data_IF_543092899029
#
_entry.id   IF_543092899029
#
_cell.length_a   1.000
_cell.length_b   1.000
_cell.length_c   1.000
_cell.angle_alpha   90.00
_cell.angle_beta   90.00
_cell.angle_gamma   90.00
#
_symmetry.space_group_name_H-M   'P 1'
#
loop_
_entity.id
_entity.type
_entity.pdbx_description
1 polymer ?
#
# COMPACT_ATOMS: atom_id res chain seq x y z
N UNK A 1 21.54 7.71 24.70
CA UNK A 1 20.73 9.49 25.36
C UNK A 1 21.05 9.91 24.41
N UNK A 2 21.92 10.24 22.85
CA UNK A 2 21.07 11.20 22.14
C UNK A 2 20.17 10.69 20.92
N UNK A 3 20.17 9.41 21.26
CA UNK A 3 18.76 8.75 20.48
C UNK A 3 17.59 8.97 21.09
N UNK A 4 17.15 9.49 21.89
CA UNK A 4 16.36 9.74 22.91
C UNK A 4 15.29 11.24 22.53
N UNK A 5 16.49 12.06 22.19
CA UNK A 5 16.41 13.44 21.57
C UNK A 5 15.59 13.30 20.54
N UNK A 6 16.37 12.35 19.31
CA UNK A 6 16.32 12.52 18.07
C UNK A 6 14.59 12.00 17.87
N UNK A 7 13.85 11.28 18.47
CA UNK A 7 12.41 11.33 18.04
C UNK A 7 11.23 11.60 19.40
N UNK A 8 11.63 12.01 20.10
CA UNK A 8 11.03 12.80 21.25
C UNK A 8 9.60 14.04 20.86
N UNK A 9 10.13 14.44 20.22
CA UNK A 9 9.42 15.92 19.51
C UNK A 9 9.00 15.53 18.76
N UNK A 10 8.78 13.89 17.66
CA UNK A 10 8.05 13.72 16.48
C UNK A 10 7.21 12.88 16.81
N UNK A 11 7.40 11.82 18.43
CA UNK A 11 6.19 11.06 18.73
C UNK A 11 5.38 11.91 19.77
N UNK A 12 5.28 12.94 20.51
CA UNK A 12 4.38 13.91 20.78
C UNK A 12 3.66 14.07 19.70
N UNK A 13 4.43 15.09 18.49
CA UNK A 13 3.63 15.40 17.33
C UNK A 13 2.89 14.19 16.40
N UNK A 14 3.43 12.97 16.63
CA UNK A 14 2.55 11.51 15.87
C UNK A 14 1.27 11.26 16.45
N UNK A 15 1.82 11.28 18.13
CA UNK A 15 0.78 11.28 18.81
C UNK A 15 -1.05 12.18 18.80
N UNK A 16 -0.39 13.50 18.18
CA UNK A 16 -1.19 14.38 18.10
C UNK A 16 -1.94 14.37 16.87
N UNK A 17 -1.06 13.88 15.64
CA UNK A 17 -1.90 13.44 14.57
C UNK A 17 -2.83 12.13 14.42
N UNK A 18 -2.20 11.55 15.66
CA UNK A 18 -2.97 10.06 15.78
C UNK A 18 -4.29 10.24 15.89
N UNK A 19 -4.36 10.96 17.18
CA UNK A 19 -5.57 11.25 18.00
C UNK A 19 -6.48 12.16 17.43
N UNK A 20 -6.35 12.52 16.16
CA UNK A 20 -7.47 13.18 14.88
C UNK A 20 -7.96 12.59 14.12
N UNK A 21 -7.27 11.03 14.33
CA UNK A 21 -7.96 9.95 12.90
C UNK A 21 -9.49 9.48 13.25
N UNK A 22 -9.87 8.71 12.12
CA UNK A 22 -11.82 8.95 12.16
C UNK A 22 -11.23 7.80 13.22
N UNK A 23 -12.61 7.78 13.69
CA UNK A 23 -13.13 7.26 15.31
C UNK A 23 -14.10 6.16 14.20
N UNK A 24 -14.51 5.10 15.61
CA UNK A 24 -15.52 4.06 14.89
C UNK A 24 -16.85 4.74 14.53
N UNK A 25 -17.57 5.85 15.71
CA UNK A 25 -18.49 6.56 14.76
C UNK A 25 -18.43 7.30 13.70
N UNK A 26 -17.33 7.76 13.08
CA UNK A 26 -17.04 8.01 11.45
C UNK A 26 -17.21 7.09 10.46
N UNK A 27 -16.72 5.83 10.73
CA UNK A 27 -17.20 4.93 9.90
C UNK A 27 -18.29 4.35 9.67
N UNK A 28 -19.08 4.25 11.29
CA UNK A 28 -20.60 4.45 10.78
C UNK A 28 -21.56 5.53 10.20
N UNK A 29 -21.24 6.72 10.21
CA UNK A 29 -21.72 7.91 9.64
C UNK A 29 -20.97 7.23 7.87
N UNK A 30 -20.18 7.06 7.74
CA UNK A 30 -19.85 6.61 6.20
C UNK A 30 -20.56 5.70 5.85
N UNK A 31 -20.84 4.60 6.34
CA UNK A 31 -20.92 3.50 5.58
C UNK A 31 -22.98 3.68 5.50
N UNK A 32 -23.34 5.00 6.13
CA UNK A 32 -24.93 5.39 6.09
C UNK A 32 -25.20 6.28 4.84
N UNK A 33 -23.98 6.52 4.46
CA UNK A 33 -24.02 7.42 3.10
C UNK A 33 -24.37 7.15 2.01
N UNK A 34 -25.10 7.18 1.07
CA UNK A 34 -25.35 6.88 -0.62
C UNK A 34 -24.98 7.38 -1.70
N UNK A 35 -23.40 8.35 -1.65
CA UNK A 35 -23.02 8.82 -2.62
C UNK A 35 -21.79 8.98 -2.67
N UNK A 36 -20.74 9.07 -3.56
CA UNK A 36 -19.72 9.33 -3.27
C UNK A 36 -19.25 10.75 -2.74
N UNK A 37 -19.90 11.38 -3.48
CA UNK A 37 -20.21 12.91 -3.07
C UNK A 37 -20.28 13.39 -1.62
N UNK A 38 -21.38 12.72 -1.06
CA UNK A 38 -22.12 12.65 0.54
C UNK A 38 -20.42 12.46 1.11
N UNK A 39 -19.08 11.24 0.53
CA UNK A 39 -18.29 10.82 1.77
C UNK A 39 -17.36 11.93 1.76
N UNK A 40 -17.08 12.41 0.59
CA UNK A 40 -15.93 13.57 0.14
C UNK A 40 -16.75 14.81 0.88
N UNK A 41 -17.96 14.98 0.82
CA UNK A 41 -18.69 16.12 1.88
C UNK A 41 -17.99 15.67 3.45
N UNK A 42 -18.65 14.60 3.63
CA UNK A 42 -18.06 14.23 5.11
C UNK A 42 -17.01 14.34 6.09
N UNK A 43 -16.20 13.82 4.98
CA UNK A 43 -14.63 13.94 5.26
C UNK A 43 -13.97 15.12 5.11
N UNK A 44 -14.53 16.21 4.18
CA UNK A 44 -14.55 17.63 4.29
C UNK A 44 -14.82 18.61 5.71
N UNK A 45 -15.90 18.12 6.06
CA UNK A 45 -16.48 18.88 7.09
C UNK A 45 -16.62 18.78 8.31
N UNK A 46 -16.40 17.16 8.50
CA UNK A 46 -16.91 16.77 9.93
C UNK A 46 -15.08 15.88 10.57
N UNK A 47 -14.18 16.15 9.57
CA UNK A 47 -12.65 15.39 9.89
C UNK A 47 -12.11 15.95 9.74
N UNK A 48 -10.52 15.34 10.49
CA UNK A 48 -9.40 15.99 10.16
C UNK A 48 -8.80 16.17 8.35
N UNK A 49 -9.19 15.49 7.51
CA UNK A 49 -9.32 15.54 5.91
C UNK A 49 -9.68 17.23 6.02
N UNK A 50 -9.92 17.88 6.63
CA UNK A 50 -10.98 19.52 6.06
C UNK A 50 -9.54 20.16 5.03
N UNK A 51 -8.41 19.83 5.63
CA UNK A 51 -6.83 20.76 4.83
C UNK A 51 -6.88 20.03 3.76
N UNK A 52 -7.15 18.70 3.67
CA UNK A 52 -7.02 17.83 2.26
C UNK A 52 -7.90 18.25 1.03
N UNK A 53 -8.92 18.54 1.75
CA UNK A 53 -10.25 18.79 0.61
C UNK A 53 -10.68 19.98 0.53
N UNK A 54 -9.57 21.24 1.19
CA UNK A 54 -9.96 22.63 0.56
C UNK A 54 -10.09 23.02 -0.95
N UNK A 55 -9.96 22.83 -1.91
CA UNK A 55 -9.78 23.02 -2.90
C UNK A 55 -10.56 21.87 -4.03
N UNK A 56 -11.37 20.81 -3.58
CA UNK A 56 -12.68 20.35 -3.55
C UNK A 56 -13.64 21.05 -3.99
N UNK A 57 -13.80 20.55 -5.34
CA UNK A 57 -14.60 21.56 -6.31
C UNK A 57 -15.73 20.83 -5.33
N UNK A 58 -16.97 21.43 -5.02
CA UNK A 58 -18.67 21.06 -4.98
C UNK A 58 -19.26 20.70 -6.12
N UNK A 59 -18.81 20.47 -7.22
CA UNK A 59 -19.48 19.69 -8.28
C UNK A 59 -18.65 18.22 -8.46
N UNK A 60 -19.72 17.24 -8.75
CA UNK A 60 -19.46 15.62 -8.79
C UNK A 60 -18.29 15.49 -9.34
N UNK A 61 -17.46 15.18 -7.37
CA UNK A 61 -16.21 14.25 -7.25
C UNK A 61 -16.19 12.74 -7.61
N UNK A 62 -15.64 12.67 -8.63
CA UNK A 62 -15.41 10.85 -8.73
C UNK A 62 -14.18 10.06 -7.94
N UNK A 63 -14.67 9.03 -7.45
CA UNK A 63 -13.77 7.62 -6.81
C UNK A 63 -12.57 8.27 -6.82
N UNK A 64 -11.83 7.98 -8.09
CA UNK A 64 -10.73 7.65 -8.38
C UNK A 64 -10.04 9.15 -7.84
N UNK A 65 -10.82 10.25 -7.91
CA UNK A 65 -10.16 11.78 -7.52
C UNK A 65 -10.14 11.54 -6.01
N UNK A 66 -11.54 11.24 -5.11
CA UNK A 66 -11.08 11.10 -3.98
C UNK A 66 -10.21 10.03 -3.11
N UNK A 67 -10.03 9.12 -3.72
CA UNK A 67 -8.80 8.30 -3.18
C UNK A 67 -7.70 8.96 -3.80
N UNK A 68 -6.88 9.39 -5.17
CA UNK A 68 -6.39 10.17 -4.78
C UNK A 68 -6.06 11.82 -3.91
N UNK A 69 -6.66 11.90 -3.42
CA UNK A 69 -7.09 13.34 -2.34
C UNK A 69 -6.76 12.18 -1.19
N UNK A 70 -7.54 11.60 -0.82
CA UNK A 70 -6.70 10.22 0.13
C UNK A 70 -5.64 10.32 0.70
N UNK A 71 -4.88 9.63 -0.57
CA UNK A 71 -3.17 9.12 -0.80
C UNK A 71 -2.41 10.26 -0.65
N UNK A 72 -2.96 11.38 -1.06
CA UNK A 72 -1.92 12.88 -1.33
C UNK A 72 -2.35 13.23 0.70
N UNK A 73 -3.60 13.18 1.34
CA UNK A 73 -3.28 13.13 2.60
C UNK A 73 -2.27 12.37 3.64
N UNK A 74 -1.83 11.35 3.10
CA UNK A 74 -1.35 10.22 3.75
C UNK A 74 0.62 10.80 3.06
N UNK A 75 0.59 11.35 2.18
CA UNK A 75 1.54 11.76 1.65
C UNK A 75 1.60 13.45 1.82
N UNK A 76 1.19 14.12 2.54
CA UNK A 76 1.38 15.60 3.36
C UNK A 76 1.78 15.08 4.60
N UNK A 77 1.34 14.27 5.48
CA UNK A 77 1.34 13.55 6.84
C UNK A 77 3.06 13.19 6.53
N UNK A 78 3.71 12.17 5.75
CA UNK A 78 4.65 11.75 5.96
C UNK A 78 5.92 12.86 5.47
N UNK A 79 5.42 14.19 4.73
CA UNK A 79 6.12 14.79 4.74
C UNK A 79 6.46 15.79 5.82
N UNK A 80 5.05 16.03 6.57
CA UNK A 80 5.34 17.41 7.89
C UNK A 80 6.01 16.32 8.86
N UNK A 81 6.20 14.59 9.34
CA UNK A 81 6.92 14.19 9.82
C UNK A 81 8.29 14.19 9.32
N UNK A 82 8.55 13.86 7.80
CA UNK A 82 9.90 14.29 7.40
C UNK A 82 10.59 15.50 7.64
N UNK A 83 9.90 16.38 7.43
CA UNK A 83 10.96 17.90 8.02
C UNK A 83 11.70 17.81 9.21
N UNK A 84 11.30 16.92 10.12
CA UNK A 84 11.84 16.44 11.74
C UNK A 84 12.80 15.81 11.65
N UNK A 85 13.03 14.89 10.21
CA UNK A 85 13.99 13.89 10.26
C UNK A 85 15.34 15.01 9.66
N UNK A 86 16.51 14.09 10.25
CA UNK A 86 17.80 14.82 9.72
C UNK A 86 18.62 13.51 8.85
N UNK A 87 19.23 13.42 8.11
CA UNK A 87 20.61 13.04 7.34
C UNK A 87 19.68 11.50 6.97
N UNK A 88 19.95 10.39 6.59
CA UNK A 88 19.60 8.67 6.07
C UNK A 88 18.03 8.90 6.02
N UNK A 89 17.69 8.80 7.58
CA UNK A 89 16.15 8.70 8.11
C UNK A 89 15.34 9.47 7.05
N UNK A 90 15.39 10.97 6.70
CA UNK A 90 14.56 11.82 5.73
C UNK A 90 13.90 10.45 4.33
N UNK A 91 14.80 10.11 3.66
CA UNK A 91 14.67 9.23 2.78
C UNK A 91 13.53 8.26 2.94
N UNK A 92 12.82 7.81 3.94
CA UNK A 92 11.96 6.60 4.24
C UNK A 92 11.04 6.94 4.33
N UNK A 93 10.78 8.46 3.78
CA UNK A 93 9.57 9.18 3.01
C UNK A 93 9.29 8.68 1.37
N UNK A 94 10.54 8.62 0.73
CA UNK A 94 10.67 7.95 -0.57
C UNK A 94 9.70 6.83 -0.62
N UNK A 95 9.82 5.80 -0.22
CA UNK A 95 9.36 4.57 -0.67
C UNK A 95 7.48 4.87 -0.63
N UNK A 96 6.57 6.04 0.68
CA UNK A 96 5.23 5.94 0.18
C UNK A 96 5.22 7.08 -0.93
N UNK A 97 5.84 7.76 -1.77
CA UNK A 97 5.89 8.07 -3.23
C UNK A 97 5.80 7.38 -4.16
N UNK A 98 6.90 6.41 -4.06
CA UNK A 98 7.59 5.08 -4.89
C UNK A 98 6.51 4.61 -5.31
N UNK A 99 5.52 4.06 -4.26
CA UNK A 99 4.48 2.93 -4.08
C UNK A 99 3.34 3.52 -4.93
N UNK A 100 2.59 4.95 -4.83
CA UNK A 100 1.61 5.62 -5.97
C UNK A 100 2.46 5.62 -7.30
N UNK A 101 3.70 6.27 -7.31
CA UNK A 101 3.63 5.89 -8.90
C UNK A 101 3.96 5.18 -9.36
N UNK A 102 4.60 4.06 -9.18
CA UNK A 102 4.26 2.65 -9.98
C UNK A 102 2.55 2.18 -9.97
N UNK A 103 1.88 2.44 -8.65
CA UNK A 103 0.29 2.73 -9.11
C UNK A 103 -0.29 3.57 -9.96
N UNK A 104 0.40 4.86 -10.50
CA UNK A 104 -0.12 5.65 -11.44
C UNK A 104 0.86 4.75 -12.93
N UNK A 105 1.63 4.00 -12.91
CA UNK A 105 2.41 3.55 -14.24
C UNK A 105 1.49 2.14 -14.30
N UNK A 106 1.39 1.12 -13.35
CA UNK A 106 0.00 0.26 -13.88
C UNK A 106 -1.44 0.64 -14.28
N UNK A 107 -1.66 1.63 -13.45
CA UNK A 107 -2.84 2.69 -14.11
C UNK A 107 -2.82 2.51 -15.71
N UNK A 108 -2.11 3.18 -16.34
CA UNK A 108 -1.61 3.87 -17.18
C UNK A 108 -1.09 2.49 -18.47
N UNK A 109 -0.49 1.18 -17.92
CA UNK A 109 -0.52 0.31 -18.65
C UNK A 109 -1.47 -0.71 -18.95
N UNK A 110 -2.27 -0.27 -17.66
CA UNK A 110 -3.70 -1.18 -17.90
C UNK A 110 -4.32 -0.20 -18.88
N UNK A 111 -4.69 0.52 -18.93
CA UNK A 111 -5.40 1.77 -19.71
C UNK A 111 -5.15 1.27 -21.43
N UNK A 112 -4.10 1.49 -21.37
CA UNK A 112 -3.47 1.28 -23.03
C UNK A 112 -3.51 0.23 -23.18
N UNK A 113 -3.71 -1.10 -22.34
CA UNK A 113 -3.70 -2.45 -22.76
C UNK A 113 -5.72 -2.77 -23.33
N UNK A 114 -6.00 -1.87 -22.72
CA UNK A 114 -7.85 -1.88 -22.74
C UNK A 114 -7.93 -0.95 -23.95
N UNK A 115 -6.82 -0.46 -25.29
CA UNK A 115 -7.13 0.26 -25.94
C UNK A 115 -7.24 1.95 -25.68
N UNK A 116 -7.29 2.59 -24.64
CA UNK A 116 -7.35 3.95 -23.97
C UNK A 116 -6.08 4.56 -24.44
N UNK A 117 -6.46 5.70 -25.06
CA UNK A 117 -4.98 6.59 -25.08
C UNK A 117 -5.07 7.56 -23.74
N UNK A 118 -3.50 6.98 -23.48
CA UNK A 118 -3.17 8.02 -22.01
C UNK A 118 -3.66 9.91 -21.97
N UNK A 119 -4.18 10.69 -22.94
CA UNK A 119 -4.59 11.78 -22.72
C UNK A 119 -5.56 11.71 -22.68
N UNK A 120 -6.80 10.55 -22.43
CA UNK A 120 -7.98 10.83 -22.16
C UNK A 120 -8.37 10.39 -20.47
N UNK A 121 -6.99 9.71 -20.09
CA UNK A 121 -7.17 9.52 -18.77
C UNK A 121 -7.53 11.13 -17.86
N UNK A 122 -8.39 10.91 -17.01
CA UNK A 122 -8.21 12.20 -15.92
C UNK A 122 -7.07 12.22 -15.03
N UNK A 123 -6.53 13.23 -15.31
CA UNK A 123 -4.91 13.52 -14.75
C UNK A 123 -5.42 13.92 -12.94
N UNK A 124 -6.76 14.07 -12.61
CA UNK A 124 -6.82 14.04 -11.33
C UNK A 124 -7.02 12.67 -10.53
N UNK A 125 -6.97 11.59 -11.48
CA UNK A 125 -7.17 10.39 -11.05
C UNK A 125 -5.84 9.33 -10.93
N UNK A 126 -4.98 10.81 -11.24
CA UNK A 126 -3.46 10.01 -11.22
C UNK A 126 -2.71 10.75 -10.03
N UNK A 127 -1.63 10.45 -8.81
CA UNK A 127 -1.14 10.93 -8.01
C UNK A 127 -0.59 12.02 -8.40
N UNK A 128 0.35 11.45 -9.52
CA UNK A 128 1.64 12.42 -10.37
C UNK A 128 2.57 12.76 -9.42
N UNK A 129 3.48 12.10 -8.62
CA UNK A 129 4.73 12.96 -7.63
C UNK A 129 4.92 13.84 -8.21
N UNK A 130 5.46 15.07 -7.60
CA UNK A 130 6.35 16.42 -7.88
C UNK A 130 7.85 15.63 -7.66
N UNK A 131 7.88 14.91 -7.09
CA UNK A 131 9.36 13.87 -6.66
C UNK A 131 9.73 13.18 -7.41
N UNK A 132 9.14 12.54 -8.39
CA UNK A 132 9.05 11.96 -9.97
C UNK A 132 10.00 12.02 -10.76
N UNK A 133 10.61 11.54 -11.48
CA UNK A 133 11.22 11.29 -12.13
C UNK A 133 11.18 11.34 -13.68
N UNK A 134 9.71 10.69 -13.62
CA UNK A 134 9.11 10.24 -14.89
C UNK A 134 8.34 11.78 -15.44
N UNK A 135 8.44 12.57 -16.57
CA UNK A 135 7.89 12.92 -17.47
C UNK A 135 6.35 13.14 -17.84
N UNK A 136 5.40 13.09 -16.69
CA UNK A 136 4.38 12.48 -16.69
C UNK A 136 3.85 13.78 -17.96
N UNK A 137 4.00 15.17 -18.28
CA UNK A 137 3.64 15.61 -19.45
C UNK A 137 3.82 15.42 -20.60
N UNK A 138 5.03 14.15 -21.02
CA UNK A 138 5.34 13.27 -22.37
C UNK A 138 4.48 12.02 -22.23
N UNK A 139 4.76 11.38 -20.94
CA UNK A 139 3.98 9.76 -20.72
C UNK A 139 2.66 9.78 -21.50
N UNK A 140 1.88 10.82 -20.54
CA UNK A 140 0.12 11.11 -20.61
C UNK A 140 -0.07 11.19 -22.38
N UNK A 141 1.43 11.79 -23.35
CA UNK A 141 0.64 11.80 -24.69
C UNK A 141 1.07 10.26 -25.22
N UNK A 142 1.38 9.36 -24.52
CA UNK A 142 1.46 8.14 -25.37
C UNK A 142 0.00 7.27 -25.54
N UNK A 143 0.43 6.79 -26.38
CA UNK A 143 -1.24 5.64 -27.39
C UNK A 143 -0.85 4.41 -27.20
N UNK A 144 0.20 3.89 -27.27
CA UNK A 144 0.70 2.49 -27.45
C UNK A 144 1.60 2.33 -26.24
N UNK A 145 1.60 1.22 -25.47
CA UNK A 145 2.54 0.53 -24.37
C UNK A 145 4.09 1.08 -24.99
N UNK A 146 4.69 1.01 -26.28
CA UNK A 146 6.03 1.27 -26.86
C UNK A 146 6.10 2.76 -26.24
N UNK A 147 5.26 2.96 -26.66
CA UNK A 147 5.86 5.00 -26.55
C UNK A 147 5.73 5.09 -25.42
N UNK A 148 5.00 4.64 -24.20
CA UNK A 148 4.81 5.16 -22.96
C UNK A 148 5.82 4.44 -22.23
N UNK A 149 6.47 3.26 -22.50
CA UNK A 149 7.60 2.56 -22.42
C UNK A 149 9.27 4.02 -22.46
N UNK A 150 9.03 4.30 -23.95
CA UNK A 150 10.07 4.91 -24.13
C UNK A 150 9.95 6.08 -23.72
N UNK A 151 9.19 6.68 -22.93
CA UNK A 151 9.02 8.44 -22.46
C UNK A 151 9.95 7.81 -20.89
N UNK A 152 10.25 6.39 -20.44
CA UNK A 152 10.60 6.15 -19.49
C UNK A 152 12.09 5.86 -19.50
N UNK A 153 12.67 6.05 -20.51
CA UNK A 153 14.34 5.57 -21.07
C UNK A 153 15.20 6.77 -19.76
N UNK A 154 14.94 7.61 -19.65
CA UNK A 154 15.76 7.87 -18.46
C UNK A 154 15.28 7.65 -16.83
N UNK A 155 14.54 6.82 -16.71
CA UNK A 155 14.26 6.23 -15.28
C UNK A 155 14.43 4.64 -15.11
N UNK A 156 14.68 4.16 -14.25
CA UNK A 156 15.12 2.80 -13.89
C UNK A 156 13.97 1.49 -14.34
N UNK A 157 12.71 2.67 -14.58
CA UNK A 157 11.08 1.88 -15.11
C UNK A 157 11.30 1.49 -16.76
N UNK A 158 12.37 1.84 -17.36
CA UNK A 158 12.18 1.16 -18.91
C UNK A 158 13.52 -0.07 -19.04
N UNK A 159 14.44 -0.07 -17.83
CA UNK A 159 15.10 -1.17 -18.05
C UNK A 159 14.09 -2.28 -17.63
N UNK A 160 12.85 -2.40 -16.19
CA UNK A 160 11.90 -2.79 -16.03
C UNK A 160 10.93 -3.39 -16.53
N UNK A 161 10.39 -3.03 -17.88
CA UNK A 161 9.18 -3.03 -18.74
C UNK A 161 9.75 -3.43 -20.37
N UNK A 162 10.86 -2.55 -20.28
CA UNK A 162 11.34 -2.84 -22.43
C UNK A 162 11.69 -4.36 -22.39
N UNK A 163 12.10 -5.21 -21.24
CA UNK A 163 12.30 -6.53 -21.92
C UNK A 163 10.93 -7.36 -22.04
N UNK A 164 9.89 -7.02 -21.41
CA UNK A 164 8.44 -7.16 -21.21
C UNK A 164 7.37 -6.82 -22.66
N UNK A 165 7.84 -6.26 -23.65
CA UNK A 165 7.25 -5.72 -24.29
C UNK A 165 7.11 -6.77 -25.66
N UNK A 166 6.43 -7.11 -25.91
CA UNK A 166 5.88 -7.98 -27.04
C UNK A 166 5.77 -7.29 -28.63
N UNK A 167 5.77 -8.11 -29.71
CA UNK A 167 5.83 -7.70 -30.89
C UNK A 167 4.87 -6.09 -31.73
N UNK A 168 3.70 -6.75 -31.11
CA UNK A 168 2.30 -6.12 -31.38
C UNK A 168 2.25 -4.77 -30.52
N UNK A 169 2.90 -4.48 -30.01
CA UNK A 169 3.03 -3.24 -28.97
C UNK A 169 1.99 -3.47 -27.66
N UNK A 170 2.00 -5.28 -27.22
CA UNK A 170 1.78 -5.34 -26.04
C UNK A 170 2.61 -5.33 -25.03
N UNK A 171 2.38 -5.82 -23.54
CA UNK A 171 3.00 -5.89 -22.73
C UNK A 171 2.60 -7.33 -22.26
N UNK A 172 3.23 -8.20 -21.44
CA UNK A 172 2.80 -9.24 -20.57
C UNK A 172 2.26 -8.35 -19.77
N UNK A 173 1.30 -8.06 -19.02
CA UNK A 173 0.66 -6.84 -18.36
C UNK A 173 1.00 -7.62 -16.88
N UNK A 174 0.85 -8.90 -16.76
CA UNK A 174 0.52 -9.57 -14.84
C UNK A 174 2.00 -9.17 -15.08
N UNK A 175 2.86 -9.93 -15.92
CA UNK A 175 4.30 -9.78 -15.29
C UNK A 175 5.29 -8.10 -14.95
N UNK A 176 4.29 -7.87 -15.88
CA UNK A 176 5.15 -5.78 -16.15
C UNK A 176 4.24 -4.88 -14.75
N UNK A 177 3.35 -5.46 -13.93
CA UNK A 177 2.92 -5.28 -12.60
C UNK A 177 3.49 -6.03 -11.63
N UNK A 178 3.76 -7.36 -11.51
CA UNK A 178 4.72 -7.82 -10.30
C UNK A 178 6.09 -7.65 -10.43
N UNK A 179 6.66 -7.31 -11.78
CA UNK A 179 8.13 -6.76 -11.98
C UNK A 179 8.62 -5.42 -10.95
N UNK A 180 7.29 -4.33 -11.63
CA UNK A 180 6.92 -2.86 -10.81
C UNK A 180 6.96 -3.18 -9.35
N UNK A 181 5.98 -4.38 -8.75
CA UNK A 181 5.94 -4.87 -7.17
C UNK A 181 7.20 -5.02 -6.97
N UNK A 182 8.15 -5.95 -7.54
CA UNK A 182 9.30 -6.73 -7.04
C UNK A 182 10.46 -5.45 -7.08
N UNK A 183 10.70 -4.94 -7.65
CA UNK A 183 11.42 -3.22 -7.85
C UNK A 183 11.32 -2.73 -6.79
N UNK A 184 9.67 -2.28 -6.66
CA UNK A 184 9.36 -1.18 -4.97
C UNK A 184 10.02 -2.21 -4.03
N UNK A 185 9.94 -3.16 -3.58
CA UNK A 185 10.10 -4.09 -2.18
C UNK A 185 11.59 -3.94 -2.48
N UNK A 186 12.61 -3.98 -3.59
CA UNK A 186 14.24 -4.31 -3.56
C UNK A 186 14.54 -2.65 -3.22
N UNK A 187 13.99 -2.00 -4.11
CA UNK A 187 14.39 -0.74 -3.29
C UNK A 187 14.23 -0.41 -2.12
N UNK A 188 13.30 -0.83 -1.14
CA UNK A 188 12.75 -0.39 0.15
C UNK A 188 13.76 -1.42 0.99
N UNK A 189 14.07 -2.53 0.44
CA UNK A 189 15.23 -3.56 1.21
C UNK A 189 16.47 -2.89 1.35
N UNK A 190 16.73 -2.48 0.25
CA UNK A 190 18.44 -1.82 -0.39
C UNK A 190 18.33 -0.76 0.70
N UNK A 191 17.33 0.62 0.60
CA UNK A 191 17.27 1.50 1.26
C UNK A 191 17.44 1.33 2.96
N UNK A 192 16.62 0.26 3.42
CA UNK A 192 16.39 -0.26 4.82
C UNK A 192 18.14 -0.55 5.43
N UNK A 193 18.92 -1.68 4.49
CA UNK A 193 20.19 -2.03 4.79
C UNK A 193 21.39 -0.58 4.79
N UNK A 194 21.21 -0.08 3.43
CA UNK A 194 22.23 1.24 3.40
C UNK A 194 22.02 2.51 4.64
N UNK A 195 21.26 2.89 4.83
CA UNK A 195 20.53 3.67 6.31
C UNK A 195 20.30 3.86 6.75
N UNK A 196 19.99 2.33 7.73
CA UNK A 196 19.51 2.10 8.94
C UNK A 196 20.12 1.40 9.40
N UNK A 197 19.99 1.60 10.83
CA UNK A 197 20.92 0.35 11.74
C UNK A 197 20.92 0.31 13.34
N UNK A 198 21.01 -0.69 14.11
CA UNK A 198 20.60 -1.02 15.38
C UNK A 198 18.96 -1.12 15.77
N UNK A 199 18.32 -0.37 16.55
CA UNK A 199 16.67 -0.80 16.57
C UNK A 199 16.26 -0.58 15.34
N UNK A 200 16.25 0.70 14.53
CA UNK A 200 16.05 1.29 13.78
C UNK A 200 15.92 0.26 12.42
N UNK A 201 17.11 -0.19 11.81
CA UNK A 201 16.67 -1.49 11.25
C UNK A 201 15.92 -2.40 11.61
N UNK A 202 16.03 -2.76 12.75
CA UNK A 202 15.31 -3.95 13.03
C UNK A 202 13.64 -3.85 12.96
N UNK A 203 13.42 -2.84 13.44
CA UNK A 203 11.79 -2.38 13.42
C UNK A 203 11.37 -2.18 11.83
N UNK A 204 12.39 -1.63 10.94
CA UNK A 204 12.02 -2.14 9.48
C UNK A 204 11.97 -2.43 8.75
N UNK A 205 12.77 -3.80 9.32
CA UNK A 205 13.42 -5.02 8.66
C UNK A 205 12.34 -6.08 8.95
N UNK A 206 11.74 -5.66 9.80
CA UNK A 206 10.74 -6.53 10.78
C UNK A 206 9.59 -6.18 10.17
N UNK A 207 9.08 -4.56 10.41
CA UNK A 207 7.86 -4.22 9.17
C UNK A 207 7.18 -4.76 7.65
N UNK A 208 8.70 -4.65 7.31
CA UNK A 208 8.84 -4.64 5.97
C UNK A 208 8.73 -6.40 5.51
N UNK A 209 9.73 -7.19 6.08
CA UNK A 209 9.45 -8.41 5.85
C UNK A 209 8.01 -8.87 6.24
N UNK A 210 7.36 -8.83 7.85
CA UNK A 210 5.68 -9.21 7.66
C UNK A 210 4.96 -8.74 6.05
N UNK A 211 5.45 -7.46 5.73
CA UNK A 211 4.34 -6.94 4.76
C UNK A 211 4.64 -8.22 3.62
N UNK A 212 5.97 -8.37 3.16
CA UNK A 212 6.93 -9.22 2.01
C UNK A 212 6.34 -10.65 1.91
N UNK A 213 5.94 -10.82 3.33
CA UNK A 213 5.60 -12.36 3.79
C UNK A 213 4.51 -12.94 3.07
N UNK A 214 3.14 -11.79 3.46
CA UNK A 214 2.20 -11.94 3.39
C UNK A 214 1.51 -11.61 1.88
N UNK A 215 2.82 -10.59 0.88
CA UNK A 215 2.42 -10.71 -0.59
C UNK A 215 2.95 -11.96 -1.21
N UNK A 216 4.20 -12.82 -0.42
CA UNK A 216 4.59 -13.89 -1.13
C UNK A 216 3.68 -14.96 -0.92
N UNK A 217 2.96 -15.40 0.39
CA UNK A 217 1.87 -15.64 0.44
C UNK A 217 0.48 -15.62 -0.44
N UNK A 218 -0.17 -14.36 -0.79
CA UNK A 218 -0.71 -13.99 -1.73
C UNK A 218 -0.47 -14.12 -2.90
N UNK A 219 0.74 -13.86 -3.46
CA UNK A 219 1.22 -13.99 -4.74
C UNK A 219 1.57 -15.88 -5.56
N UNK A 220 1.97 -16.31 -4.64
CA UNK A 220 2.07 -18.05 -4.72
C UNK A 220 0.51 -18.50 -4.34
N UNK A 221 -0.01 -18.32 -3.61
CA UNK A 221 -1.83 -18.81 -4.01
C UNK A 221 -2.65 -18.03 -5.09
N UNK A 222 -2.48 -16.87 -5.15
CA UNK A 222 -3.39 -16.69 -6.34
C UNK A 222 -2.35 -17.08 -7.95
N UNK A 223 -1.19 -17.06 -8.11
CA UNK A 223 -0.49 -17.55 -9.09
C UNK A 223 -0.81 -19.35 -9.76
N UNK A 224 -1.10 -19.98 -8.45
CA UNK A 224 -1.44 -21.30 -8.52
C UNK A 224 -3.33 -21.41 -9.14
N UNK A 225 -3.98 -20.51 -8.08
CA UNK A 225 -5.81 -20.52 -8.08
C UNK A 225 -5.82 -20.23 -9.42
N UNK A 226 -5.59 -18.68 -10.18
CA UNK A 226 -6.15 -18.19 -10.77
C UNK A 226 -5.37 -18.19 -12.28
N UNK A 227 -4.35 -18.26 -11.89
CA UNK A 227 -3.46 -18.12 -13.14
C UNK A 227 -2.29 -18.83 -13.78
N UNK A 228 -2.34 -20.48 -12.86
CA UNK A 228 -1.48 -21.82 -13.49
C UNK A 228 -0.04 -21.21 -13.90
N UNK A 229 0.44 -20.33 -13.29
CA UNK A 229 2.26 -20.24 -13.55
C UNK A 229 2.61 -21.58 -13.39
N UNK A 230 3.72 -21.67 -14.32
CA UNK A 230 4.72 -22.72 -13.66
C UNK A 230 5.53 -22.03 -12.03
N UNK A 231 5.90 -22.91 -11.66
CA UNK A 231 6.88 -22.85 -10.64
C UNK A 231 8.27 -21.81 -10.58
N UNK A 232 8.94 -22.15 -11.98
CA UNK A 232 9.99 -21.24 -11.87
C UNK A 232 9.87 -19.23 -12.23
N UNK A 233 8.19 -19.59 -13.08
CA UNK A 233 7.83 -18.09 -12.83
C UNK A 233 7.44 -17.38 -11.51
N UNK A 234 7.11 -18.25 -10.70
CA UNK A 234 6.71 -18.28 -9.25
C UNK A 234 8.25 -17.53 -8.37
N UNK A 235 8.96 -18.21 -8.80
CA UNK A 235 10.21 -17.96 -7.70
C UNK A 235 10.53 -16.92 -8.11
N UNK A 236 10.62 -16.56 -9.66
CA UNK A 236 11.20 -15.19 -10.04
C UNK A 236 10.70 -13.92 -9.45
N UNK A 237 9.12 -14.11 -8.93
CA UNK A 237 8.37 -13.36 -8.21
C UNK A 237 8.60 -13.07 -6.78
N UNK A 238 9.29 -14.32 -6.22
CA UNK A 238 9.18 -14.09 -4.29
C UNK A 238 10.33 -12.34 -4.18
N UNK A 239 9.86 -11.63 -3.46
CA UNK A 239 9.89 -10.80 -3.09
C UNK A 239 11.08 -11.57 -1.63
N UNK A 240 12.49 -10.52 -1.22
CA UNK A 240 13.44 -11.45 -0.77
C UNK A 240 13.25 -10.75 0.91
N UNK A 241 13.83 -11.27 1.64
CA UNK A 241 14.03 -10.68 3.22
C UNK A 241 12.59 -11.13 3.86
N UNK A 242 11.86 -11.99 4.06
CA UNK A 242 10.75 -12.09 4.68
C UNK A 242 10.97 -12.11 5.84
N UNK A 243 10.14 -12.25 7.12
CA UNK A 243 10.03 -12.06 8.36
C UNK A 243 9.59 -13.60 8.97
N UNK A 244 8.47 -13.82 9.02
CA UNK A 244 8.17 -15.31 9.45
C UNK A 244 8.20 -16.14 8.31
N UNK A 245 8.12 -16.23 7.29
CA UNK A 245 8.22 -17.18 6.04
C UNK A 245 9.87 -17.60 6.06
N UNK A 246 10.46 -18.59 6.41
CA UNK A 246 11.78 -18.87 5.90
C UNK A 246 11.59 -19.43 4.57
N UNK A 247 12.78 -19.67 4.36
CA UNK A 247 13.25 -19.91 2.59
C UNK A 247 12.44 -21.24 2.40
N UNK A 248 12.49 -22.21 3.72
CA UNK A 248 12.21 -23.76 3.22
C UNK A 248 10.45 -23.62 3.03
N UNK A 249 9.95 -22.85 3.66
CA UNK A 249 8.05 -22.65 4.03
C UNK A 249 7.74 -22.16 2.45
N UNK A 250 8.78 -21.23 1.56
CA UNK A 250 8.88 -20.66 0.46
C UNK A 250 8.42 -21.61 -0.61
N UNK A 251 9.32 -22.32 -0.20
CA UNK A 251 9.68 -23.47 -0.99
C UNK A 251 8.62 -24.76 -1.22
N UNK A 252 8.34 -25.01 -0.10
CA UNK A 252 7.30 -25.63 0.50
C UNK A 252 5.65 -25.16 -0.91
N UNK A 253 6.03 -24.13 -0.64
CA UNK A 253 4.47 -22.76 -1.08
C UNK A 253 4.38 -23.27 -2.39
N UNK A 254 5.73 -22.86 -3.13
CA UNK A 254 5.67 -22.80 -4.68
C UNK A 254 5.38 -24.25 -5.20
N UNK A 255 6.24 -25.18 -4.29
CA UNK A 255 6.41 -26.92 -5.16
C UNK A 255 4.67 -27.54 -5.01
N UNK A 256 3.75 -26.36 -3.88
CA UNK A 256 2.42 -27.25 -4.28
C UNK A 256 2.29 -27.18 -5.17
N UNK A 257 0.76 -28.06 -5.83
CA UNK A 257 0.75 -28.82 -7.37
C UNK A 257 -0.98 -27.41 -7.20
N UNK A 258 -1.24 -27.33 -6.26
CA UNK A 258 -2.66 -26.14 -6.22
C UNK A 258 -2.98 -25.49 -5.59
N UNK A 259 -3.51 -24.59 -5.45
CA UNK A 259 -4.05 -23.29 -4.56
C UNK A 259 -5.01 -23.94 -3.53
N UNK A 260 -5.20 -24.91 -3.46
CA UNK A 260 -5.67 -26.16 -2.14
C UNK A 260 -4.82 -26.56 -1.29
N UNK A 261 -3.61 -27.35 -2.04
CA UNK A 261 -2.61 -27.45 -1.39
C UNK A 261 -1.58 -26.22 -0.80
N UNK A 262 -1.33 -24.96 -1.39
CA UNK A 262 -1.00 -23.69 -0.87
C UNK A 262 -1.94 -23.52 0.58
N UNK A 263 -3.22 -23.29 0.24
CA UNK A 263 -3.66 -22.89 1.84
C UNK A 263 -4.03 -23.89 2.86
N UNK A 264 -3.42 -25.37 2.74
CA UNK A 264 -3.34 -26.11 3.70
C UNK A 264 -2.14 -26.27 4.32
N UNK A 265 -1.03 -25.73 3.53
CA UNK A 265 0.08 -24.95 4.10
C UNK A 265 0.84 -23.99 4.76
N UNK A 266 -0.18 -23.41 4.07
CA UNK A 266 -0.21 -21.56 5.03
C UNK A 266 -0.99 -21.83 6.15
N UNK A 267 -1.90 -22.24 6.26
CA UNK A 267 -2.94 -23.35 7.43
C UNK A 267 -2.19 -23.86 8.52
N UNK A 268 -1.38 -24.29 8.41
CA UNK A 268 -0.41 -25.09 9.18
C UNK A 268 0.78 -24.17 9.13
N UNK A 269 1.04 -23.30 8.94
CA UNK A 269 2.53 -22.22 8.50
C UNK A 269 2.47 -21.59 9.56
N UNK A 270 3.49 -20.40 9.60
CA UNK A 270 3.64 -19.48 10.47
C UNK A 270 2.89 -18.71 10.63
N UNK A 271 2.05 -18.12 10.10
CA UNK A 271 0.57 -17.56 10.18
C UNK A 271 -0.50 -17.90 10.27
N UNK A 272 -1.27 -19.39 10.15
CA UNK A 272 -1.96 -20.41 10.64
C UNK A 272 -3.08 -19.73 11.11
N UNK A 273 -2.15 -19.16 12.46
CA UNK A 273 -3.26 -18.79 13.78
C UNK A 273 -3.24 -17.16 13.80
N UNK A 274 -2.80 -16.12 12.49
CA UNK A 274 -2.79 -15.05 12.07
C UNK A 274 -3.88 -14.83 11.35
N UNK A 275 -3.59 -15.26 10.01
CA UNK A 275 -4.51 -15.17 9.08
C UNK A 275 -5.81 -16.24 8.95
N UNK A 276 -6.85 -15.83 9.03
CA UNK A 276 -8.20 -16.10 8.75
C UNK A 276 -8.14 -16.30 7.38
N UNK A 277 -7.56 -17.78 7.13
CA UNK A 277 -7.32 -17.97 5.43
C UNK A 277 -8.97 -18.96 4.92
N UNK A 278 -9.67 -18.90 5.90
CA UNK A 278 -11.19 -19.64 5.32
C UNK A 278 -12.08 -18.37 5.06
N UNK A 279 -12.21 -17.08 5.99
CA UNK A 279 -12.75 -16.39 5.50
C UNK A 279 -12.62 -15.71 4.11
N UNK A 280 -12.42 -16.13 3.07
CA UNK A 280 -11.33 -15.37 2.13
C UNK A 280 -11.18 -13.90 2.53
N UNK A 281 -11.02 -13.29 3.22
CA UNK A 281 -10.46 -11.91 3.77
C UNK A 281 -8.80 -12.11 4.53
N UNK A 282 -8.09 -12.62 3.77
CA UNK A 282 -7.00 -12.40 4.56
C UNK A 282 -6.36 -11.23 4.47
N UNK A 283 -6.43 -10.20 3.70
CA UNK A 283 -5.91 -9.00 4.18
C UNK A 283 -6.36 -8.06 5.53
N UNK A 284 -7.28 -8.67 5.61
CA UNK A 284 -8.02 -7.97 7.18
C UNK A 284 -7.45 -8.45 8.04
N UNK A 285 -7.77 -9.65 8.00
CA UNK A 285 -6.75 -10.62 9.29
C UNK A 285 -5.56 -9.89 9.09
N UNK A 286 -5.00 -10.32 8.68
CA UNK A 286 -3.26 -9.38 8.47
C UNK A 286 -3.46 -8.41 8.76
N UNK A 287 -3.91 -7.18 8.08
CA UNK A 287 -4.25 -6.31 8.38
C UNK A 287 -4.40 -6.04 9.85
N UNK A 288 -5.23 -5.98 10.54
CA UNK A 288 -5.39 -6.13 12.36
C UNK A 288 -4.34 -6.86 13.17
N UNK A 289 -3.57 -7.78 12.84
CA UNK A 289 -2.42 -8.38 13.39
C UNK A 289 -1.48 -7.46 13.23
N UNK A 290 -0.99 -7.14 12.07
CA UNK A 290 -0.16 -6.00 12.06
C UNK A 290 -0.08 -4.84 12.28
N UNK A 291 -1.70 -4.11 12.08
CA UNK A 291 -2.20 -3.18 12.98
C UNK A 291 -1.67 -2.83 14.03
N UNK A 292 -2.27 -4.13 14.82
CA UNK A 292 -2.17 -4.37 16.51
C UNK A 292 -0.35 -4.15 17.11
N UNK A 293 0.16 -4.84 15.84
CA UNK A 293 1.46 -5.07 16.17
C UNK A 293 2.54 -3.67 16.28
N UNK A 294 1.76 -2.50 15.14
CA UNK A 294 2.58 -1.49 15.20
C UNK A 294 2.14 -0.31 16.52
N UNK A 295 0.74 -0.27 16.29
CA UNK A 295 0.59 0.00 17.60
C UNK A 295 0.93 -0.02 19.00
N UNK A 296 1.17 -1.52 19.15
CA UNK A 296 2.19 -2.34 20.00
C UNK A 296 3.36 -1.32 20.12
N UNK A 297 4.30 -1.41 19.16
CA UNK A 297 5.71 -0.93 19.34
C UNK A 297 5.64 0.47 19.23
N UNK A 298 4.42 1.55 18.81
CA UNK A 298 4.61 2.68 18.58
C UNK A 298 4.53 3.34 20.45
N UNK A 299 3.48 1.82 21.66
CA UNK A 299 3.40 2.31 22.55
C UNK A 299 4.71 2.15 23.39
N UNK A 300 5.51 0.65 22.97
CA UNK A 300 6.74 0.27 23.99
C UNK A 300 8.03 0.66 23.68
N UNK A 301 8.29 1.42 22.49
CA UNK A 301 9.28 2.20 21.89
C UNK A 301 9.76 3.57 21.12
N UNK A 302 8.75 4.64 22.10
CA UNK A 302 8.50 5.91 21.69
C UNK A 302 9.45 7.08 21.39
N UNK A 303 10.52 6.04 21.46
CA UNK A 303 11.87 7.12 21.18
C UNK A 303 12.65 6.36 19.98
N UNK A 304 12.42 5.32 18.87
CA UNK A 304 12.50 4.62 17.78
C UNK A 304 12.15 5.37 16.73
N UNK A 305 12.11 4.88 15.42
CA UNK A 305 11.21 4.83 14.16
C UNK A 305 9.67 4.28 14.45
N UNK A 306 9.77 3.56 15.32
CA UNK A 306 8.33 2.62 15.76
C UNK A 306 6.85 3.68 15.60
N UNK A 307 6.89 4.70 16.56
CA UNK A 307 5.96 6.12 15.68
C UNK A 307 5.67 6.46 14.79
N UNK A 308 6.37 6.55 13.50
CA UNK A 308 7.01 6.97 12.44
C UNK A 308 6.43 6.16 11.00
N UNK A 309 6.68 4.66 11.52
CA UNK A 309 5.88 3.35 10.39
C UNK A 309 4.85 3.01 11.28
N UNK A 310 4.43 3.39 12.31
CA UNK A 310 3.17 2.32 13.43
C UNK A 310 2.18 3.97 12.48
N UNK A 311 2.57 4.76 12.67
CA UNK A 311 1.33 6.28 12.11
C UNK A 311 1.40 5.82 10.61
N UNK A 312 2.28 5.70 9.50
CA UNK A 312 2.22 5.73 8.63
C UNK A 312 1.11 4.02 8.07
N UNK A 313 1.60 3.25 8.73
CA UNK A 313 0.71 2.15 8.24
C UNK A 313 -0.75 2.03 8.52
N UNK A 314 -1.12 2.81 10.43
CA UNK A 314 -2.44 2.95 10.77
C UNK A 314 -3.15 4.16 9.84
N UNK A 315 -2.25 4.79 9.02
CA UNK A 315 -3.03 6.13 7.84
C UNK A 315 -3.16 5.43 6.63
N UNK A 316 -2.27 4.33 6.14
CA UNK A 316 -2.82 3.66 5.11
C UNK A 316 -3.70 2.74 5.23
N UNK A 317 -4.35 1.82 6.59
CA UNK A 317 -5.61 1.17 6.71
C UNK A 317 -6.68 2.03 6.76
N UNK A 318 -6.79 3.00 7.07
CA UNK A 318 -7.59 4.03 7.33
C UNK A 318 -8.35 4.51 5.73
N UNK A 319 -6.96 4.55 4.93
CA UNK A 319 -7.28 4.98 3.85
C UNK A 319 -8.12 3.57 2.95
N UNK A 320 -7.92 2.70 3.43
CA UNK A 320 -7.90 1.27 2.93
C UNK A 320 -9.69 1.38 3.29
N UNK A 321 -10.27 1.40 4.26
CA UNK A 321 -11.37 1.43 5.10
C UNK A 321 -12.12 2.44 4.15
N UNK A 322 -11.90 3.64 4.43
CA UNK A 322 -12.42 4.61 3.15
C UNK A 322 -12.49 3.98 1.46
N UNK A 323 -11.47 3.73 1.20
CA UNK A 323 -11.55 3.22 -0.24
C UNK A 323 -12.92 2.02 -0.64
N UNK A 324 -12.94 0.66 0.64
CA UNK A 324 -13.49 0.01 0.65
C UNK A 324 -15.21 0.39 0.78
N UNK A 325 -15.70 1.59 1.60
CA UNK A 325 -16.69 2.19 1.96
C UNK A 325 -17.17 3.01 0.47
N UNK A 326 -16.14 3.55 0.08
CA UNK A 326 -16.47 4.20 -0.97
C UNK A 326 -16.96 3.54 -2.69
N UNK A 327 -16.26 2.29 -2.29
CA UNK A 327 -16.46 1.32 -3.69
C UNK A 327 -17.78 0.74 -3.24
N UNK A 328 -18.05 0.10 -1.81
CA UNK A 328 -19.26 -0.20 -1.33
C UNK A 328 -20.75 0.63 -1.69
N UNK A 329 -20.67 2.01 -1.43
CA UNK A 329 -21.33 2.87 -1.85
C UNK A 329 -21.45 2.82 -3.54
N UNK A 330 -20.47 2.86 -3.97
CA UNK A 330 -20.83 3.33 -5.77
C UNK A 330 -21.37 2.43 -6.26
N UNK A 331 -21.20 1.05 -5.90
CA UNK A 331 -21.84 -0.34 -5.97
C UNK A 331 -23.14 -1.15 -5.66
N UNK A 332 -23.43 -0.01 -4.80
CA UNK A 332 -24.49 -0.24 -3.74
C UNK A 332 -24.67 -1.66 -2.77
N UNK A 333 -23.65 -1.70 -2.44
CA UNK A 333 -23.28 -3.02 -1.81
C UNK A 333 -23.68 -2.34 -0.05
N UNK A 334 -24.90 -3.55 0.52
CA UNK A 334 -24.78 -3.41 1.58
C UNK A 334 -23.75 -2.96 2.67
N UNK A 335 -24.52 -1.88 3.33
CA UNK A 335 -23.30 -1.55 4.63
C UNK A 335 -23.39 -2.62 5.86
N UNK A 336 -23.70 -3.71 6.08
CA UNK A 336 -23.42 -4.60 6.86
C UNK A 336 -22.47 -5.59 6.25
N UNK A 337 -22.70 -5.13 5.08
CA UNK A 337 -21.94 -6.55 3.86
C UNK A 337 -20.09 -5.76 3.98
N UNK A 338 -20.62 -4.47 3.58
CA UNK A 338 -19.14 -3.55 3.91
C UNK A 338 -18.21 -3.72 4.77
N UNK A 339 -19.17 -3.20 5.82
CA UNK A 339 -18.66 -3.46 7.54
C UNK A 339 -17.08 -4.69 7.60
N UNK A 340 -17.88 -5.46 7.46
CA UNK A 340 -17.10 -6.81 7.31
C UNK A 340 -15.40 -7.06 6.66
N UNK A 341 -15.40 -6.44 5.60
CA UNK A 341 -14.96 -5.75 4.74
C UNK A 341 -13.90 -4.63 5.16
N UNK A 342 -13.65 -4.30 6.47
CA UNK A 342 -12.99 -3.04 6.85
C UNK A 342 -12.19 -3.84 8.08
N UNK A 343 -10.59 -3.50 7.31
CA UNK A 343 -9.51 -3.92 8.48
C UNK A 343 -9.41 -2.82 9.90
N UNK A 344 -10.24 -2.82 10.49
CA UNK A 344 -10.97 -1.86 11.41
C UNK A 344 -10.50 -2.44 13.35
N UNK A 345 -9.50 -1.81 13.49
CA UNK A 345 -9.16 -2.32 14.85
C UNK A 345 -10.44 -2.18 15.82
N UNK A 346 -10.92 -3.29 16.32
CA UNK A 346 -11.76 -3.22 17.64
C UNK A 346 -11.41 -2.38 18.59
N UNK A 347 -11.95 -1.45 18.38
CA UNK A 347 -11.24 -0.36 19.98
C UNK A 347 -11.80 -0.89 21.42
N UNK A 348 -12.11 -1.51 21.45
CA UNK A 348 -13.02 -2.54 22.75
C UNK A 348 -12.72 -4.26 22.85
N UNK A 349 -11.50 -4.56 23.27
CA UNK A 349 -11.16 -5.72 23.82
C UNK A 349 -9.64 -5.26 24.07
N UNK A 350 -9.61 -5.17 25.49
CA UNK A 350 -8.26 -5.47 25.98
C UNK A 350 -6.99 -4.90 26.46
N UNK A 351 -6.46 -4.64 27.14
CA UNK A 351 -5.51 -5.08 28.01
C UNK A 351 -5.18 -6.29 27.39
N UNK A 352 -3.91 -6.06 26.66
CA UNK A 352 -3.35 -7.32 26.44
C UNK A 352 -1.50 -6.79 27.60
N UNK A 353 -1.47 -7.65 28.05
CA UNK A 353 0.19 -7.04 28.38
C UNK A 353 1.11 -8.36 27.91
#
# INVERSE_FOLDING_TARGET
MLNAFKYAHLTTKIRAMQGKMLKDEDFVNLLRLQSVKEIANYLKNNTYYKQNFEDMDNQDIHRGQLEIMLNRALIKDALKIAKYLKGKEKSIYRFVYRKQEIEDLKKMLRALQMGKPLDKIDRKTLFISHYSNIDFNTALKANTIRELIDTLAHTNFYKILSPLLLEDNKINLFAAEMALDLYYYNQVHDQIHKKMSGKDYELMHMSFGLDADFRNMMWIYRSKEFYNLRKEIIYSYIIPNGHKLKKQDIIKLVEADTGEAVLKLLKTGPYGDIVDFDSGHWDNSFNKYYGNKQLRQMRLLPFTIAPIIGYIFIKEIEILNLTTIIEGVRYKVDPKKVETYLARQSKGVGNYD
#
